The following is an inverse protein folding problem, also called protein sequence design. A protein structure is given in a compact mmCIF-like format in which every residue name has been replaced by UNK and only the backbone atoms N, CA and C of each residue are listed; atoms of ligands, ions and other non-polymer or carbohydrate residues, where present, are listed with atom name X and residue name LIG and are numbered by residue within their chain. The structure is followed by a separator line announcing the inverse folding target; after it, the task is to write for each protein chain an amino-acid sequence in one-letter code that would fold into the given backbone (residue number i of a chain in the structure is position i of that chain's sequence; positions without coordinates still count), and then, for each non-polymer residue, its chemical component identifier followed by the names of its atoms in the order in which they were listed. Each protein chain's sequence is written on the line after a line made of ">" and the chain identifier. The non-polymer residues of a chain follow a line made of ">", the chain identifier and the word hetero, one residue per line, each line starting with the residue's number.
data_IF_783353231269
#
_entry.id   IF_783353231269
#
_cell.length_a   1.000
_cell.length_b   1.000
_cell.length_c   1.000
_cell.angle_alpha   90.00
_cell.angle_beta   90.00
_cell.angle_gamma   90.00
#
_symmetry.space_group_name_H-M   'P 1'
#
loop_
_entity.id
_entity.type
_entity.pdbx_description
1 polymer ?
#
# COMPACT_ATOMS: atom_id res chain seq x y z
N UNK A 1 -8.76 -12.29 -43.95
CA UNK A 1 -8.68 -11.24 -43.43
C UNK A 1 -9.35 -10.86 -42.14
N UNK A 2 -9.51 -11.92 -41.03
CA UNK A 2 -10.72 -12.03 -40.24
C UNK A 2 -10.44 -11.60 -38.68
N UNK A 3 -9.21 -11.98 -38.00
CA UNK A 3 -8.20 -11.82 -36.87
C UNK A 3 -9.01 -10.00 -36.52
N UNK A 4 -8.79 -9.41 -37.74
CA UNK A 4 -9.27 -7.84 -36.98
C UNK A 4 -10.44 -7.58 -36.69
N UNK A 5 -11.79 -8.33 -37.14
CA UNK A 5 -12.69 -8.48 -36.95
C UNK A 5 -13.15 -8.82 -35.17
N UNK A 6 -12.28 -9.54 -34.72
CA UNK A 6 -11.96 -9.99 -33.10
C UNK A 6 -11.21 -8.76 -32.27
N UNK A 7 -10.38 -8.80 -32.95
CA UNK A 7 -9.57 -8.11 -32.49
C UNK A 7 -10.35 -6.32 -32.10
N UNK A 8 -10.27 -5.77 -33.05
CA UNK A 8 -11.28 -4.38 -32.47
C UNK A 8 -11.63 -4.53 -31.52
N UNK A 9 -13.31 -5.28 -31.28
CA UNK A 9 -14.12 -5.19 -30.38
C UNK A 9 -13.13 -5.63 -29.11
N UNK A 10 -12.24 -6.57 -28.87
CA UNK A 10 -11.67 -6.93 -27.73
C UNK A 10 -11.16 -5.85 -27.72
N UNK A 11 -10.39 -5.61 -28.34
CA UNK A 11 -9.23 -4.06 -27.55
C UNK A 11 -10.24 -2.76 -27.12
N UNK A 12 -11.51 -2.46 -27.79
CA UNK A 12 -12.41 -1.43 -27.87
C UNK A 12 -12.94 -1.51 -26.26
N UNK A 13 -13.30 -3.10 -25.88
CA UNK A 13 -13.64 -3.49 -24.95
C UNK A 13 -12.56 -3.19 -23.42
N UNK A 14 -11.92 -4.06 -24.00
CA UNK A 14 -10.37 -3.75 -23.07
C UNK A 14 -10.13 -2.18 -22.80
N UNK A 15 -9.88 -1.56 -23.59
CA UNK A 15 -10.10 0.13 -23.34
C UNK A 15 -10.85 0.85 -22.24
N UNK A 16 -12.35 0.66 -22.62
CA UNK A 16 -13.39 1.29 -21.57
C UNK A 16 -12.86 0.59 -20.55
N UNK A 17 -12.53 -0.49 -20.15
CA UNK A 17 -12.62 -1.15 -18.56
C UNK A 17 -11.34 -0.74 -18.21
N UNK A 18 -10.63 -0.17 -19.34
CA UNK A 18 -9.37 0.45 -18.28
C UNK A 18 -9.67 2.04 -17.75
N UNK A 19 -10.23 2.74 -19.01
CA UNK A 19 -10.57 4.09 -18.52
C UNK A 19 -11.80 4.16 -17.15
N UNK A 20 -12.64 2.48 -17.17
CA UNK A 20 -13.52 3.18 -16.22
C UNK A 20 -12.93 2.83 -14.96
N UNK A 21 -12.12 1.77 -14.60
CA UNK A 21 -10.97 1.37 -13.61
C UNK A 21 -10.21 2.96 -12.97
N UNK A 22 -10.14 3.51 -14.20
CA UNK A 22 -8.82 4.77 -13.87
C UNK A 22 -9.72 5.53 -13.19
N UNK A 23 -11.08 5.92 -14.50
CA UNK A 23 -11.89 7.27 -13.83
C UNK A 23 -12.38 6.99 -11.97
N UNK A 24 -12.75 5.56 -11.84
CA UNK A 24 -13.03 4.63 -10.56
C UNK A 24 -11.47 4.97 -9.54
N UNK A 25 -10.56 4.92 -9.83
CA UNK A 25 -9.33 4.76 -9.06
C UNK A 25 -9.21 6.56 -8.58
N UNK A 26 -9.18 7.13 -9.68
CA UNK A 26 -9.39 8.77 -9.46
C UNK A 26 -10.44 9.06 -8.29
N UNK A 27 -11.23 8.70 -8.43
CA UNK A 27 -12.65 9.00 -7.53
C UNK A 27 -12.16 8.60 -6.15
N UNK A 28 -11.63 7.01 -5.84
CA UNK A 28 -11.52 6.22 -4.94
C UNK A 28 -10.24 7.11 -3.97
N UNK A 29 -9.25 8.46 -4.46
CA UNK A 29 -8.79 9.10 -3.65
C UNK A 29 -7.45 7.91 -3.58
N UNK A 30 -6.82 6.77 -4.71
CA UNK A 30 -5.73 6.35 -4.61
C UNK A 30 -4.40 7.24 -4.49
N UNK A 31 -4.28 8.14 -4.99
CA UNK A 31 -3.00 9.00 -4.89
C UNK A 31 -2.82 9.47 -3.92
N UNK A 32 -3.99 9.70 -3.00
CA UNK A 32 -3.74 10.22 -1.94
C UNK A 32 -2.71 9.81 -0.92
N UNK A 33 -2.83 7.88 -1.08
CA UNK A 33 -1.57 7.25 -0.24
C UNK A 33 -0.06 7.54 -0.59
N UNK A 34 0.02 7.87 -2.26
CA UNK A 34 0.94 7.92 -2.65
C UNK A 34 1.85 9.37 -2.26
N UNK A 35 1.06 10.40 -1.93
CA UNK A 35 1.57 11.74 -1.36
C UNK A 35 1.94 11.71 -0.41
N UNK A 36 1.58 10.98 0.71
CA UNK A 36 2.04 10.42 1.88
C UNK A 36 2.90 9.80 2.24
N UNK A 37 3.06 8.64 0.85
CA UNK A 37 4.47 8.46 1.03
C UNK A 37 6.00 9.37 0.67
N UNK A 38 5.53 10.09 -0.28
CA UNK A 38 6.51 11.01 -1.24
C UNK A 38 6.84 11.97 0.18
N UNK A 39 6.02 12.51 1.26
CA UNK A 39 6.85 13.11 2.16
C UNK A 39 7.55 12.68 3.10
N UNK A 40 7.43 11.16 3.53
CA UNK A 40 8.26 10.73 4.54
C UNK A 40 9.71 11.02 3.54
N UNK A 41 9.90 10.47 2.52
CA UNK A 41 11.54 10.16 2.06
C UNK A 41 12.06 11.58 1.90
N UNK A 42 11.45 12.90 1.59
CA UNK A 42 11.77 14.40 1.91
C UNK A 42 12.11 15.14 3.31
N UNK A 43 11.48 14.62 4.35
CA UNK A 43 10.96 15.49 5.56
C UNK A 43 11.68 14.27 6.95
N UNK A 44 12.14 13.25 6.90
CA UNK A 44 12.65 12.14 7.48
C UNK A 44 13.88 12.36 8.19
N UNK A 45 14.45 13.34 7.19
CA UNK A 45 16.38 13.37 7.74
C UNK A 45 16.18 14.82 8.46
N UNK A 46 14.96 15.46 8.67
CA UNK A 46 14.76 16.81 9.37
C UNK A 46 13.69 16.81 10.61
N UNK A 47 13.79 15.26 11.38
CA UNK A 47 13.88 15.72 12.64
C UNK A 47 13.85 14.17 13.72
N UNK A 48 15.22 14.25 13.82
CA UNK A 48 15.45 13.72 15.29
C UNK A 48 14.45 13.56 16.33
N UNK A 49 13.34 13.22 16.61
CA UNK A 49 13.19 12.93 18.04
C UNK A 49 12.06 11.56 18.08
N UNK A 50 12.49 10.52 18.46
CA UNK A 50 12.20 9.03 19.30
C UNK A 50 11.80 8.36 18.21
N UNK A 51 11.99 6.83 18.58
CA UNK A 51 11.43 5.69 18.56
C UNK A 51 10.05 4.97 19.18
N UNK A 52 9.03 5.13 18.40
CA UNK A 52 7.89 5.18 19.26
C UNK A 52 7.99 3.15 18.95
N UNK A 53 8.46 2.72 20.46
CA UNK A 53 7.47 1.38 20.88
C UNK A 53 7.44 0.40 20.15
N UNK A 54 8.74 -0.03 19.76
CA UNK A 54 8.60 -1.74 20.27
C UNK A 54 8.85 -1.56 21.44
N UNK A 55 8.14 -2.26 22.15
CA UNK A 55 8.10 -2.88 23.48
C UNK A 55 8.94 -3.83 23.86
N UNK A 56 10.50 -3.63 24.32
CA UNK A 56 11.25 -4.85 24.29
C UNK A 56 10.26 -6.10 25.18
N UNK A 57 10.14 -7.17 23.77
CA UNK A 57 10.09 -8.77 24.33
C UNK A 57 10.71 -8.71 25.97
N UNK A 58 9.96 -8.58 27.09
CA UNK A 58 10.30 -9.09 28.71
C UNK A 58 9.40 -10.18 28.35
N UNK A 59 10.34 -11.36 28.73
CA UNK A 59 9.67 -12.24 28.81
C UNK A 59 8.72 -11.87 29.80
N UNK A 60 7.44 -13.00 29.96
CA UNK A 60 6.82 -12.84 31.50
C UNK A 60 7.41 -12.99 32.50
N UNK A 61 7.38 -12.46 34.00
CA UNK A 61 7.76 -13.07 35.33
C UNK A 61 7.47 -14.36 35.70
N UNK A 62 7.24 -15.41 34.54
CA UNK A 62 6.94 -16.71 35.00
C UNK A 62 7.63 -16.99 36.60
N UNK A 63 6.63 -16.81 37.59
CA UNK A 63 6.87 -17.51 38.59
C UNK A 63 7.50 -18.59 38.35
N UNK A 64 9.07 -18.75 38.67
CA UNK A 64 9.49 -20.00 39.50
C UNK A 64 9.82 -20.31 41.14
N UNK A 65 8.77 -20.22 42.18
CA UNK A 65 8.97 -19.97 43.55
C UNK A 65 8.92 -22.14 43.52
N UNK A 66 9.98 -22.28 43.74
CA UNK A 66 10.04 -23.53 43.54
C UNK A 66 11.28 -24.40 43.21
N UNK A 67 12.17 -25.58 44.33
CA UNK A 67 13.09 -26.53 43.79
C UNK A 67 14.15 -25.97 43.16
N UNK A 68 15.56 -26.08 43.53
CA UNK A 68 15.90 -27.02 44.33
C UNK A 68 17.33 -26.41 45.65
#
# INVERSE_FOLDING_TARGET
>A
MDSIYVLIPVTTILLGLAIAAYLWSVNSGQFDDLDKASQSILFDDTDTVAPKDETPATPPPAADAGRQ
#
